data_IF_107558486445
#
_entry.id   IF_107558486445
#
_cell.length_a   1.000
_cell.length_b   1.000
_cell.length_c   1.000
_cell.angle_alpha   90.00
_cell.angle_beta   90.00
_cell.angle_gamma   90.00
#
_symmetry.space_group_name_H-M   'P 1'
#
loop_
_entity.id
_entity.type
_entity.pdbx_description
1 polymer ?
#
# COMPACT_ATOMS: atom_id res chain seq x y z
N UNK A 1 -26.06 -1.01 10.61
CA UNK A 1 -24.85 -1.15 11.26
C UNK A 1 -25.37 -0.60 12.70
N UNK A 2 -25.68 -1.50 13.84
CA UNK A 2 -26.01 -0.81 15.02
C UNK A 2 -25.44 -0.02 16.28
N UNK A 3 -25.08 0.98 15.65
CA UNK A 3 -23.99 2.23 16.68
C UNK A 3 -24.40 1.99 18.31
N UNK A 4 -24.33 1.20 19.33
CA UNK A 4 -24.72 1.34 20.20
C UNK A 4 -23.53 1.83 21.22
N UNK A 5 -24.31 3.19 22.30
CA UNK A 5 -23.19 3.80 23.23
C UNK A 5 -22.93 3.57 24.75
N UNK A 6 -22.44 3.54 25.43
CA UNK A 6 -22.18 2.95 26.72
C UNK A 6 -22.09 4.10 27.57
N UNK A 7 -22.80 4.74 28.91
CA UNK A 7 -22.45 5.73 29.52
C UNK A 7 -21.61 4.99 30.33
N UNK A 8 -20.10 5.80 30.68
CA UNK A 8 -19.27 5.73 31.29
C UNK A 8 -19.58 5.77 32.83
N UNK A 9 -20.47 6.31 33.56
CA UNK A 9 -20.94 6.69 34.92
C UNK A 9 -21.91 6.07 35.18
N UNK A 10 -22.55 5.32 33.84
CA UNK A 10 -24.03 4.51 35.04
C UNK A 10 -23.89 3.26 34.16
N UNK A 11 -23.05 3.01 33.58
CA UNK A 11 -22.75 1.44 32.88
C UNK A 11 -24.24 1.27 31.68
N UNK A 12 -25.28 1.83 31.35
CA UNK A 12 -26.38 1.80 30.76
C UNK A 12 -25.85 2.11 29.31
N UNK A 13 -26.51 1.19 28.19
CA UNK A 13 -26.46 1.02 26.83
C UNK A 13 -27.48 1.72 26.13
N UNK A 14 -27.36 2.45 25.44
CA UNK A 14 -27.97 2.94 24.26
C UNK A 14 -28.28 2.83 22.51
N UNK A 15 -29.11 2.68 21.70
CA UNK A 15 -28.89 3.35 20.11
C UNK A 15 -28.74 4.50 20.09
N UNK A 16 -27.65 4.84 19.68
CA UNK A 16 -27.14 6.00 18.94
C UNK A 16 -28.35 7.09 17.86
N UNK A 17 -29.28 6.03 17.51
CA UNK A 17 -30.08 6.61 16.37
C UNK A 17 -31.06 6.72 17.38
N UNK A 18 -31.35 6.28 18.08
CA UNK A 18 -32.54 6.42 19.47
C UNK A 18 -32.25 8.00 20.37
N UNK A 19 -30.87 7.84 20.78
CA UNK A 19 -30.71 9.37 21.56
C UNK A 19 -30.67 10.42 20.47
N UNK A 20 -29.53 10.41 19.39
CA UNK A 20 -30.21 11.82 18.16
C UNK A 20 -32.01 11.87 17.71
N UNK A 21 -32.82 11.20 17.98
CA UNK A 21 -33.89 10.87 17.41
C UNK A 21 -34.41 11.69 18.94
N UNK A 22 -34.52 11.26 20.16
CA UNK A 22 -35.33 11.69 21.18
C UNK A 22 -34.83 13.36 21.83
N UNK A 23 -33.35 13.25 21.94
CA UNK A 23 -32.91 13.74 22.82
C UNK A 23 -32.11 15.24 21.50
N UNK A 24 -31.91 15.14 20.31
CA UNK A 24 -31.42 15.50 18.89
C UNK A 24 -29.91 15.55 19.41
N UNK A 25 -29.21 14.86 20.85
CA UNK A 25 -27.60 15.09 21.08
C UNK A 25 -27.73 13.96 21.99
N UNK A 26 -26.36 13.49 21.48
CA UNK A 26 -25.83 12.17 21.93
C UNK A 26 -24.89 12.06 23.24
N UNK A 27 -24.72 13.69 23.56
CA UNK A 27 -23.78 14.34 25.06
C UNK A 27 -24.82 13.85 26.15
N UNK A 28 -25.75 13.81 26.31
CA UNK A 28 -26.32 14.09 27.52
C UNK A 28 -26.72 12.24 28.04
N UNK A 29 -26.49 11.52 28.71
CA UNK A 29 -27.02 10.65 29.29
C UNK A 29 -28.25 10.84 29.73
N UNK A 30 -29.32 10.20 29.12
CA UNK A 30 -30.81 9.99 29.87
C UNK A 30 -30.88 9.16 31.22
N UNK A 31 -30.15 8.87 32.13
CA UNK A 31 -30.51 8.01 32.68
C UNK A 31 -29.69 8.78 34.07
N UNK A 32 -28.76 9.07 33.86
CA UNK A 32 -28.00 9.84 35.09
C UNK A 32 -27.54 11.35 34.75
N UNK A 33 -27.93 11.86 33.56
CA UNK A 33 -27.50 13.00 32.96
C UNK A 33 -25.96 13.13 33.04
N UNK A 34 -25.24 12.33 33.39
CA UNK A 34 -23.45 12.55 32.53
C UNK A 34 -23.19 12.60 31.65
N UNK A 35 -22.34 13.95 31.21
CA UNK A 35 -21.66 14.07 29.91
C UNK A 35 -21.04 12.90 28.88
N UNK A 36 -21.58 12.33 28.04
CA UNK A 36 -20.99 11.49 26.98
C UNK A 36 -20.41 11.97 25.81
N UNK A 37 -20.30 13.15 26.02
CA UNK A 37 -19.77 13.92 24.68
C UNK A 37 -18.09 13.71 24.76
N UNK A 38 -17.56 12.93 25.53
CA UNK A 38 -16.27 12.08 25.82
C UNK A 38 -16.07 10.96 24.52
N UNK A 39 -17.39 10.53 24.11
CA UNK A 39 -17.80 9.18 23.07
C UNK A 39 -18.17 10.13 21.48
N UNK A 40 -17.87 11.00 21.88
CA UNK A 40 -17.77 11.72 20.35
C UNK A 40 -16.61 11.30 19.71
N UNK A 41 -16.40 9.89 18.56
CA UNK A 41 -15.88 9.14 17.86
C UNK A 41 -14.52 9.40 18.22
N UNK A 42 -13.79 9.05 19.32
CA UNK A 42 -12.30 8.48 19.46
C UNK A 42 -11.39 8.38 18.04
N UNK A 43 -11.76 9.78 17.05
CA UNK A 43 -11.14 10.06 16.39
C UNK A 43 -10.24 9.39 15.73
N UNK A 44 -10.32 7.57 15.29
CA UNK A 44 -9.08 6.86 14.98
C UNK A 44 -7.84 7.35 14.22
N UNK A 45 -8.13 8.60 13.68
CA UNK A 45 -6.98 8.85 13.35
C UNK A 45 -7.13 10.70 13.55
N UNK A 46 -7.33 11.01 14.39
CA UNK A 46 -6.78 12.23 15.31
C UNK A 46 -5.46 12.39 15.07
N UNK A 47 -4.28 11.65 14.82
CA UNK A 47 -2.75 11.70 14.35
C UNK A 47 -2.77 12.08 12.45
N UNK A 48 -4.36 11.96 11.74
CA UNK A 48 -3.95 11.93 10.60
C UNK A 48 -3.97 13.33 10.12
N UNK A 49 -2.96 13.17 9.26
CA UNK A 49 -2.43 14.44 8.25
C UNK A 49 -2.65 14.73 6.96
N UNK A 50 -3.06 15.72 6.13
CA UNK A 50 -3.74 15.67 4.66
C UNK A 50 -2.24 15.95 4.09
N UNK A 51 -2.77 14.74 2.80
CA UNK A 51 -1.65 14.11 1.94
C UNK A 51 -2.06 14.76 0.57
N UNK A 52 -0.98 15.50 0.07
CA UNK A 52 -1.39 16.09 -1.39
C UNK A 52 -0.63 14.89 -2.42
N UNK A 53 -1.39 14.14 -3.62
CA UNK A 53 -1.01 13.95 -4.61
C UNK A 53 -0.74 14.38 -6.09
N UNK A 54 0.53 14.51 -6.38
CA UNK A 54 0.73 15.51 -7.46
C UNK A 54 1.45 14.53 -8.72
N UNK A 55 1.18 15.13 -10.14
CA UNK A 55 1.64 14.90 -10.78
C UNK A 55 2.53 16.12 -11.50
N UNK A 56 3.87 15.95 -11.82
CA UNK A 56 4.49 17.15 -12.41
C UNK A 56 4.28 16.16 -14.18
N UNK A 57 3.78 17.57 -14.60
CA UNK A 57 3.21 17.49 -16.41
C UNK A 57 4.39 17.18 -16.89
N UNK A 58 5.95 17.84 -16.74
CA UNK A 58 6.85 18.10 -17.51
C UNK A 58 7.62 16.89 -17.66
N UNK A 59 7.96 16.28 -16.57
CA UNK A 59 8.68 15.07 -16.85
C UNK A 59 7.73 13.40 -16.39
N UNK A 60 6.07 13.67 -15.85
CA UNK A 60 5.28 12.53 -15.94
C UNK A 60 5.41 11.85 -14.87
N UNK A 61 6.15 12.52 -13.54
CA UNK A 61 5.89 11.58 -12.26
C UNK A 61 5.28 12.17 -10.98
N UNK A 62 5.24 11.11 -10.34
CA UNK A 62 4.27 11.15 -9.17
C UNK A 62 5.00 11.61 -7.77
N UNK A 63 4.31 12.42 -7.29
CA UNK A 63 4.58 12.86 -5.90
C UNK A 63 3.68 12.07 -5.07
N UNK A 64 4.22 12.20 -3.76
CA UNK A 64 3.38 12.67 -2.47
C UNK A 64 4.38 13.23 -1.67
N UNK A 65 2.89 14.54 -0.90
CA UNK A 65 3.47 15.72 -0.38
C UNK A 65 2.86 16.00 1.16
N UNK A 66 3.51 15.87 2.28
CA UNK A 66 2.44 16.04 3.41
C UNK A 66 2.23 17.72 3.46
N UNK A 67 3.07 18.82 2.60
CA UNK A 67 2.95 19.79 2.80
C UNK A 67 2.29 20.24 1.18
N UNK A 68 2.35 21.83 1.46
CA UNK A 68 2.00 22.27 -0.02
C UNK A 68 3.25 22.31 -0.64
N UNK A 69 3.28 22.09 -1.74
CA UNK A 69 5.21 22.51 -2.64
C UNK A 69 5.03 24.15 -2.36
N UNK A 70 6.24 24.55 -2.39
CA UNK A 70 6.34 26.45 -2.82
C UNK A 70 6.08 27.06 -3.84
N UNK A 71 6.10 25.86 -5.19
CA UNK A 71 5.59 26.45 -6.55
C UNK A 71 4.52 25.11 -7.09
N UNK A 72 3.22 25.84 -6.36
CA UNK A 72 2.08 24.56 -6.62
C UNK A 72 1.66 25.15 -8.35
N UNK A 73 2.02 25.84 -8.93
CA UNK A 73 1.86 26.67 -10.69
C UNK A 73 2.45 25.02 -11.33
N UNK A 74 4.10 24.81 -10.66
CA UNK A 74 4.39 23.59 -11.87
C UNK A 74 3.77 21.99 -11.82
N UNK A 75 3.27 21.75 -10.62
CA UNK A 75 2.67 20.58 -9.93
C UNK A 75 1.04 20.73 -10.37
N UNK A 76 0.34 19.27 -11.09
CA UNK A 76 -1.11 19.28 -11.50
C UNK A 76 -1.07 18.31 -9.99
N UNK A 77 -2.24 18.82 -9.20
CA UNK A 77 -2.98 18.28 -7.64
C UNK A 77 -4.00 17.27 -8.50
N UNK A 78 -3.86 16.03 -8.08
CA UNK A 78 -4.79 14.52 -8.42
C UNK A 78 -5.80 14.97 -7.36
N UNK A 79 -5.55 14.66 -6.24
CA UNK A 79 -6.23 14.49 -4.83
C UNK A 79 -5.48 14.69 -3.54
N UNK A 80 -5.85 15.01 -2.96
CA UNK A 80 -6.08 15.71 -1.67
C UNK A 80 -7.13 14.45 -0.71
N UNK A 81 -6.14 13.76 0.28
CA UNK A 81 -6.71 12.90 1.32
C UNK A 81 -5.80 12.72 2.83
N UNK A 82 -7.29 12.23 3.71
CA UNK A 82 -5.84 12.42 5.25
C UNK A 82 -5.32 10.88 5.14
N UNK A 83 -4.46 10.42 5.81
CA UNK A 83 -3.51 9.77 6.57
C UNK A 83 -2.84 9.64 7.24
N UNK A 84 -1.91 8.86 7.70
CA UNK A 84 -1.20 8.67 9.07
C UNK A 84 -0.09 9.30 8.70
N UNK A 85 0.76 9.68 9.41
CA UNK A 85 2.14 11.23 8.92
C UNK A 85 3.04 9.81 8.66
N UNK A 86 4.07 10.15 8.01
CA UNK A 86 5.38 9.42 7.56
C UNK A 86 5.92 8.51 8.89
N UNK A 87 6.29 9.15 9.84
CA UNK A 87 6.66 8.72 11.42
C UNK A 87 5.42 7.84 12.20
N UNK A 88 4.50 7.08 11.51
CA UNK A 88 3.82 6.25 12.02
C UNK A 88 4.33 4.74 11.62
N UNK A 89 4.28 3.90 12.13
CA UNK A 89 4.72 2.44 11.94
C UNK A 89 4.26 1.63 10.64
N UNK A 90 5.01 2.03 9.99
CA UNK A 90 4.47 1.44 8.02
C UNK A 90 4.62 2.71 7.31
N UNK A 91 5.20 4.10 7.75
CA UNK A 91 5.91 4.82 6.93
C UNK A 91 5.01 5.21 5.38
N UNK A 92 5.72 5.47 4.56
CA UNK A 92 4.87 6.20 3.60
C UNK A 92 4.12 4.93 2.71
N UNK A 93 4.51 3.64 3.33
CA UNK A 93 3.98 2.68 2.05
C UNK A 93 1.96 2.60 3.02
N UNK A 94 1.94 2.65 4.16
CA UNK A 94 0.65 2.78 4.60
C UNK A 94 -0.41 4.15 4.08
N UNK A 95 0.21 5.21 3.44
CA UNK A 95 0.14 6.29 3.21
C UNK A 95 -0.13 5.83 1.32
N UNK A 96 0.40 5.23 1.03
CA UNK A 96 0.32 4.65 -0.52
C UNK A 96 -0.87 3.95 -0.70
N UNK A 97 -1.08 2.72 0.49
CA UNK A 97 -2.07 1.88 0.61
C UNK A 97 -3.80 3.07 0.49
N UNK A 98 -3.59 3.30 1.68
CA UNK A 98 -4.96 4.48 1.42
C UNK A 98 -5.08 5.35 0.48
N UNK A 99 -3.93 5.82 -0.42
CA UNK A 99 -4.32 6.50 -1.75
C UNK A 99 -5.08 5.64 -2.67
N UNK A 100 -4.40 4.50 -3.10
CA UNK A 100 -4.64 3.19 -3.61
C UNK A 100 -6.34 3.13 -3.63
N UNK A 101 -6.93 3.29 -2.39
CA UNK A 101 -8.04 3.05 -2.16
C UNK A 101 -8.72 4.38 -3.04
N UNK A 102 -8.31 5.44 -3.23
CA UNK A 102 -8.94 6.39 -4.28
C UNK A 102 -8.36 5.79 -5.54
N UNK A 103 -7.16 5.83 -5.34
CA UNK A 103 -6.71 6.25 -7.08
C UNK A 103 -5.75 4.36 -7.28
N UNK A 104 -6.31 3.24 -7.60
CA UNK A 104 -5.92 1.61 -7.67
C UNK A 104 -4.67 1.87 -8.17
N UNK A 105 -4.39 2.46 -9.72
CA UNK A 105 -3.29 2.42 -9.95
C UNK A 105 -2.17 3.40 -9.88
N UNK A 106 -2.36 4.13 -8.42
CA UNK A 106 -1.20 4.75 -7.95
C UNK A 106 0.44 4.38 -7.27
N UNK A 107 1.55 4.35 -8.24
CA UNK A 107 2.43 3.66 -7.38
C UNK A 107 2.80 2.02 -7.82
N UNK A 108 2.02 2.02 -9.15
CA UNK A 108 2.19 0.50 -9.45
C UNK A 108 3.64 0.54 -10.49
N UNK A 109 4.48 0.13 -10.24
CA UNK A 109 5.75 -0.48 -10.74
C UNK A 109 5.05 -1.32 -11.15
N UNK A 110 5.16 -1.14 -12.56
CA UNK A 110 5.04 -3.02 -13.67
C UNK A 110 6.35 -3.27 -12.86
N UNK A 111 5.67 -3.96 -11.51
CA UNK A 111 6.70 -5.68 -11.09
C UNK A 111 7.62 -5.95 -12.16
N UNK A 112 9.14 -5.83 -11.38
CA UNK A 112 10.15 -6.04 -12.56
C UNK A 112 10.06 -6.93 -13.37
N UNK A 113 9.86 -7.34 -14.87
CA UNK A 113 9.53 -8.55 -15.63
C UNK A 113 10.78 -8.77 -15.49
N UNK A 114 11.43 -9.72 -14.74
CA UNK A 114 12.89 -10.29 -14.68
C UNK A 114 12.65 -10.89 -15.93
N UNK A 115 13.39 -10.47 -17.23
CA UNK A 115 13.15 -10.90 -18.42
C UNK A 115 13.53 -12.74 -18.19
N UNK A 116 12.38 -13.54 -18.81
CA UNK A 116 11.91 -14.89 -18.87
C UNK A 116 13.26 -15.12 -19.94
N UNK A 117 13.97 -15.73 -19.29
CA UNK A 117 14.95 -16.52 -20.29
C UNK A 117 14.29 -17.38 -21.11
N UNK A 118 13.95 -17.05 -22.42
CA UNK A 118 13.29 -18.05 -23.10
C UNK A 118 14.40 -19.03 -23.92
N UNK A 119 14.29 -20.26 -24.61
CA UNK A 119 14.83 -20.85 -25.72
C UNK A 119 14.94 -20.00 -26.96
N UNK A 120 15.43 -19.80 -27.63
CA UNK A 120 15.96 -18.63 -29.03
C UNK A 120 15.40 -20.28 -30.06
N UNK A 121 15.35 -21.35 -29.86
CA UNK A 121 14.94 -22.33 -31.00
C UNK A 121 13.60 -22.78 -30.77
N UNK A 122 12.96 -22.11 -29.33
CA UNK A 122 11.48 -23.14 -29.17
C UNK A 122 10.63 -22.71 -28.46
N UNK A 123 11.37 -21.15 -27.98
CA UNK A 123 10.40 -20.70 -26.98
C UNK A 123 9.86 -21.05 -26.04
N UNK A 124 10.52 -22.29 -25.25
CA UNK A 124 9.93 -22.94 -23.83
C UNK A 124 10.69 -21.93 -23.05
N UNK A 125 10.21 -22.01 -21.62
CA UNK A 125 10.44 -21.55 -20.05
C UNK A 125 11.28 -22.29 -19.79
N UNK A 126 11.16 -23.65 -19.63
CA UNK A 126 11.66 -24.76 -19.05
C UNK A 126 13.09 -24.96 -19.77
N UNK A 127 14.22 -24.65 -18.56
CA UNK A 127 15.24 -24.99 -18.96
C UNK A 127 15.88 -25.70 -17.61
N UNK A 128 17.19 -25.99 -18.09
CA UNK A 128 17.91 -26.85 -16.87
C UNK A 128 19.85 -26.19 -16.92
N UNK A 129 19.92 -25.73 -15.68
CA UNK A 129 21.22 -25.42 -15.80
C UNK A 129 22.49 -26.81 -15.22
N UNK A 130 23.32 -26.83 -16.67
CA UNK A 130 24.28 -28.11 -16.40
C UNK A 130 25.76 -27.34 -15.97
N UNK A 131 26.12 -27.50 -15.10
CA UNK A 131 27.62 -27.05 -14.38
C UNK A 131 28.41 -28.28 -15.42
N UNK A 132 29.48 -28.01 -16.34
CA UNK A 132 30.29 -28.91 -16.75
C UNK A 132 31.29 -29.44 -15.52
N UNK A 133 30.97 -30.32 -15.24
CA UNK A 133 32.15 -31.46 -14.74
C UNK A 133 33.30 -31.30 -14.98
N UNK A 134 33.89 -32.11 -14.20
CA UNK A 134 35.75 -32.07 -14.65
C UNK A 134 36.33 -32.43 -15.98
N UNK A 135 36.97 -31.74 -16.87
CA UNK A 135 37.65 -32.70 -18.28
C UNK A 135 39.11 -33.25 -17.68
N UNK A 136 38.61 -34.79 -17.70
CA UNK A 136 40.00 -35.33 -17.82
C UNK A 136 40.96 -34.68 -18.92
N UNK A 137 40.85 -34.65 -19.57
CA UNK A 137 41.50 -34.29 -21.15
C UNK A 137 42.39 -33.07 -20.78
N UNK A 138 41.74 -32.26 -20.20
CA UNK A 138 42.59 -30.60 -20.05
C UNK A 138 43.28 -30.36 -19.26
N UNK A 139 42.80 -31.19 -17.90
CA UNK A 139 43.95 -31.11 -16.45
C UNK A 139 43.39 -29.98 -15.93
N UNK A 140 42.79 -28.76 -16.49
CA UNK A 140 42.37 -27.86 -15.86
C UNK A 140 41.00 -27.76 -15.38
N UNK A 141 40.78 -26.82 -13.79
CA UNK A 141 39.23 -26.60 -13.69
C UNK A 141 38.26 -25.82 -15.03
N UNK A 142 38.48 -26.29 -16.39
CA UNK A 142 37.96 -25.28 -17.23
C UNK A 142 37.01 -24.59 -16.96
N UNK A 143 37.30 -23.35 -17.10
CA UNK A 143 36.73 -22.25 -16.72
C UNK A 143 34.52 -22.49 -16.90
N UNK A 144 34.35 -22.35 -15.98
CA UNK A 144 32.99 -23.65 -15.50
C UNK A 144 32.08 -22.64 -15.64
N UNK A 145 31.80 -22.11 -16.95
CA UNK A 145 30.25 -21.45 -17.24
C UNK A 145 29.33 -22.15 -17.09
N UNK A 146 28.21 -21.71 -16.50
CA UNK A 146 27.13 -22.68 -16.27
C UNK A 146 26.16 -22.48 -17.66
N UNK A 147 25.92 -23.59 -18.05
CA UNK A 147 25.44 -23.76 -19.70
C UNK A 147 23.77 -23.99 -18.55
N UNK A 148 23.26 -23.26 -20.11
CA UNK A 148 21.41 -23.61 -19.94
C UNK A 148 20.89 -24.71 -21.25
N UNK A 149 20.47 -25.41 -20.98
CA UNK A 149 19.81 -26.30 -21.79
C UNK A 149 18.51 -26.61 -21.79
N UNK A 150 17.86 -26.21 -23.06
CA UNK A 150 16.22 -26.37 -22.88
C UNK A 150 15.83 -27.55 -22.77
N UNK A 151 14.99 -27.55 -21.96
CA UNK A 151 13.94 -29.17 -21.56
C UNK A 151 13.33 -29.84 -22.91
N UNK A 152 12.69 -28.72 -24.22
CA UNK A 152 11.86 -29.21 -24.73
C UNK A 152 13.03 -29.82 -25.66
N UNK A 153 13.52 -28.46 -26.70
CA UNK A 153 14.26 -28.93 -27.64
C UNK A 153 16.23 -29.50 -27.28
N UNK A 154 16.18 -29.47 -26.34
CA UNK A 154 17.63 -30.37 -25.86
C UNK A 154 18.89 -29.49 -26.32
N UNK A 155 18.47 -28.27 -26.38
CA UNK A 155 19.79 -27.66 -27.06
C UNK A 155 20.33 -26.30 -26.41
N UNK A 156 21.50 -26.50 -26.35
CA UNK A 156 22.34 -25.28 -25.07
C UNK A 156 21.33 -23.87 -25.80
N UNK A 157 21.54 -23.00 -24.86
CA UNK A 157 21.46 -21.55 -25.17
C UNK A 157 22.09 -20.92 -24.13
#
# INVERSE_FOLDING_TARGET
MEENIKCSQCNSTFNKMFLLGKQGNVDTCPVCGGNMADVAEEDEHKDWITWYYYKDPEYGDYSLWDKLPNDPSALTLIKEFKAPPESNPGGLDAVKEILRTHIPDAFIFPENKTPEARCPYCMSKEYTLLNKGYSLFTGFLGSGRIKRVCNYCKREF
#
